data_IF_058678376257
#
_entry.id   IF_058678376257
#
_cell.length_a   1.000
_cell.length_b   1.000
_cell.length_c   1.000
_cell.angle_alpha   90.00
_cell.angle_beta   90.00
_cell.angle_gamma   90.00
#
_symmetry.space_group_name_H-M   'P 1'
#
loop_
_entity.id
_entity.type
_entity.pdbx_description
1 polymer ?
#
# COMPACT_ATOMS: atom_id res chain seq x y z
N UNK A 1 -73.04 16.02 -14.88
CA UNK A 1 -71.55 15.70 -14.28
C UNK A 1 -70.44 14.98 -14.63
N UNK A 2 -70.00 15.86 -15.74
CA UNK A 2 -68.86 14.40 -16.63
C UNK A 2 -68.23 15.24 -17.84
N UNK A 3 -67.76 16.46 -17.30
CA UNK A 3 -66.40 17.02 -17.56
C UNK A 3 -65.80 18.30 -16.73
N UNK A 4 -64.65 17.37 -16.21
CA UNK A 4 -63.69 18.07 -15.22
C UNK A 4 -62.35 17.65 -14.58
N UNK A 5 -61.93 16.14 -15.12
CA UNK A 5 -61.30 15.15 -14.87
C UNK A 5 -60.16 15.16 -16.06
N UNK A 6 -59.56 15.95 -16.97
CA UNK A 6 -59.23 15.38 -18.35
C UNK A 6 -58.38 16.47 -18.73
N UNK A 7 -57.59 17.24 -17.59
CA UNK A 7 -56.40 18.14 -17.66
C UNK A 7 -55.55 18.15 -16.54
N UNK A 8 -55.28 17.09 -16.35
CA UNK A 8 -54.57 16.83 -15.01
C UNK A 8 -53.33 15.71 -15.64
N UNK A 9 -53.09 15.35 -16.49
CA UNK A 9 -51.81 14.21 -17.00
C UNK A 9 -50.86 14.45 -17.57
N UNK A 10 -51.35 15.75 -18.47
CA UNK A 10 -50.20 16.23 -19.25
C UNK A 10 -48.84 16.99 -18.66
N UNK A 11 -47.97 16.57 -17.32
CA UNK A 11 -47.24 17.12 -17.09
C UNK A 11 -46.14 16.23 -16.17
N UNK A 12 -46.45 15.15 -16.70
CA UNK A 12 -45.65 14.10 -16.22
C UNK A 12 -44.43 13.34 -16.54
N UNK A 13 -44.07 13.79 -18.36
CA UNK A 13 -43.83 12.99 -19.42
C UNK A 13 -42.30 14.07 -19.39
N UNK A 14 -41.88 14.97 -18.49
CA UNK A 14 -40.27 15.34 -19.08
C UNK A 14 -39.60 15.54 -17.81
N UNK A 15 -39.03 14.34 -17.07
CA UNK A 15 -38.72 14.27 -15.81
C UNK A 15 -37.24 13.39 -16.87
N UNK A 16 -36.66 13.80 -17.86
CA UNK A 16 -35.67 13.43 -19.12
C UNK A 16 -34.34 13.51 -17.55
N UNK A 17 -34.24 11.99 -17.33
CA UNK A 17 -32.89 11.45 -16.28
C UNK A 17 -31.92 12.57 -16.82
N UNK A 18 -31.43 13.25 -16.20
CA UNK A 18 -30.06 14.03 -16.71
C UNK A 18 -29.10 12.33 -16.20
N UNK A 19 -28.93 12.03 -16.89
CA UNK A 19 -27.64 10.97 -16.87
C UNK A 19 -26.48 11.81 -17.13
N UNK A 20 -26.11 12.84 -15.91
CA UNK A 20 -25.05 12.98 -15.99
C UNK A 20 -23.88 12.19 -15.87
N UNK A 21 -23.37 11.39 -17.35
CA UNK A 21 -22.50 10.72 -17.73
C UNK A 21 -21.40 10.85 -16.94
N UNK A 22 -21.05 10.70 -15.84
CA UNK A 22 -20.06 11.12 -14.75
C UNK A 22 -18.66 10.52 -15.39
N UNK A 23 -17.78 10.99 -15.80
CA UNK A 23 -16.51 10.84 -16.63
C UNK A 23 -15.99 10.24 -15.11
N UNK A 24 -15.19 9.28 -16.21
CA UNK A 24 -14.18 8.60 -14.90
C UNK A 24 -12.77 9.25 -15.21
N UNK A 25 -12.09 9.96 -14.27
CA UNK A 25 -10.94 10.26 -13.74
C UNK A 25 -10.43 9.46 -13.55
N UNK A 26 -9.11 9.19 -14.62
CA UNK A 26 -7.95 8.75 -14.40
C UNK A 26 -7.00 9.46 -13.80
N UNK A 27 -6.28 9.41 -12.57
CA UNK A 27 -4.61 9.84 -12.22
C UNK A 27 -4.14 9.33 -12.14
N UNK A 28 -3.02 9.29 -13.37
CA UNK A 28 -1.98 8.80 -13.18
C UNK A 28 -0.51 9.08 -12.37
N UNK A 29 0.12 8.17 -11.55
CA UNK A 29 1.17 8.49 -10.60
C UNK A 29 2.31 8.40 -11.23
N UNK A 30 3.43 9.33 -11.01
CA UNK A 30 4.58 9.91 -11.54
C UNK A 30 5.50 8.31 -11.51
N UNK A 31 5.69 7.60 -10.32
CA UNK A 31 6.11 6.31 -10.77
C UNK A 31 5.22 5.01 -9.96
N UNK A 32 5.21 3.58 -10.09
CA UNK A 32 4.62 2.64 -9.91
C UNK A 32 5.64 1.74 -9.66
N UNK A 33 5.86 0.88 -8.38
CA UNK A 33 6.86 0.15 -7.69
C UNK A 33 5.29 -1.32 -7.71
N UNK A 34 5.59 -2.07 -8.95
CA UNK A 34 5.39 -3.46 -9.07
C UNK A 34 5.47 -4.52 -8.51
N UNK A 35 5.13 -5.10 -7.91
CA UNK A 35 5.32 -6.51 -7.31
C UNK A 35 4.58 -8.21 -8.48
N UNK A 36 5.61 -8.88 -8.89
CA UNK A 36 5.12 -9.70 -9.51
C UNK A 36 5.74 -9.35 -10.99
N UNK A 37 4.37 -10.28 -11.70
CA UNK A 37 4.85 -10.23 -13.42
C UNK A 37 3.98 -9.24 -14.26
N UNK A 38 3.11 -9.48 -13.94
CA UNK A 38 1.90 -8.23 -14.15
C UNK A 38 1.78 -6.93 -13.78
N UNK A 39 1.56 -5.56 -14.81
CA UNK A 39 1.49 -4.35 -14.05
C UNK A 39 -0.39 -4.15 -14.36
N UNK A 40 -1.05 -3.71 -13.26
CA UNK A 40 -2.62 -3.37 -13.59
C UNK A 40 -2.31 -2.21 -12.96
N UNK A 41 -3.85 -1.37 -13.79
CA UNK A 41 -4.39 -0.24 -13.19
C UNK A 41 -4.07 0.37 -12.38
N UNK A 42 -3.65 -0.44 -11.62
CA UNK A 42 -4.32 0.59 -10.11
C UNK A 42 -3.36 0.62 -9.81
N UNK A 43 -1.74 0.02 -10.04
CA UNK A 43 -0.22 0.19 -9.81
C UNK A 43 -0.04 1.90 -10.33
N UNK A 44 -0.70 2.23 -11.10
CA UNK A 44 -0.19 3.09 -11.95
C UNK A 44 -1.11 4.36 -11.86
N UNK A 45 -2.30 4.34 -11.34
CA UNK A 45 -3.08 5.20 -11.27
C UNK A 45 -3.73 4.82 -10.50
N UNK A 46 -4.66 6.31 -9.67
CA UNK A 46 -5.56 6.59 -9.27
C UNK A 46 -7.34 6.70 -10.01
N UNK A 47 -8.04 6.30 -9.58
CA UNK A 47 -9.62 6.71 -10.16
C UNK A 47 -10.11 6.65 -9.47
N UNK A 48 -11.18 7.79 -9.86
CA UNK A 48 -12.72 7.91 -9.33
C UNK A 48 -13.64 8.42 -10.33
N UNK A 49 -14.90 7.85 -9.79
CA UNK A 49 -16.15 7.90 -10.70
C UNK A 49 -16.60 6.46 -10.40
N UNK A 50 -17.96 6.16 -11.35
CA UNK A 50 -18.53 5.37 -11.21
C UNK A 50 -18.33 4.13 -11.64
N UNK A 51 -18.39 2.87 -10.44
CA UNK A 51 -17.24 1.45 -11.16
C UNK A 51 -16.03 1.78 -11.28
N UNK A 52 -15.01 2.25 -10.51
CA UNK A 52 -13.96 2.39 -10.32
C UNK A 52 -13.27 1.38 -10.26
N UNK A 53 -14.09 0.47 -8.88
CA UNK A 53 -13.27 -0.58 -9.08
C UNK A 53 -13.02 -1.56 -10.14
N UNK A 54 -13.79 -1.79 -10.98
CA UNK A 54 -13.62 -2.82 -12.05
C UNK A 54 -12.64 -2.50 -13.01
N UNK A 55 -11.68 -1.03 -12.98
CA UNK A 55 -10.84 -0.23 -13.99
C UNK A 55 -9.98 -1.35 -12.99
N UNK A 56 -10.12 -1.64 -11.57
CA UNK A 56 -8.14 -2.04 -10.37
C UNK A 56 -8.05 -3.57 -11.09
N UNK A 57 -8.34 -3.91 -11.57
CA UNK A 57 -7.94 -5.35 -12.10
C UNK A 57 -7.49 -5.60 -13.39
N UNK A 58 -7.66 -4.83 -14.16
CA UNK A 58 -6.95 -4.64 -15.17
C UNK A 58 -5.08 -4.46 -15.61
N UNK A 59 -5.08 -6.20 -15.97
CA UNK A 59 -3.58 -6.23 -16.40
C UNK A 59 -3.06 -5.67 -17.99
N UNK A 60 -2.37 -4.72 -17.33
CA UNK A 60 -1.67 -3.59 -18.65
C UNK A 60 -1.24 -4.71 -19.61
N UNK A 61 -1.17 -4.59 -21.23
CA UNK A 61 -0.61 -5.94 -21.93
C UNK A 61 1.50 -5.18 -21.62
N UNK A 62 2.57 -5.90 -21.49
CA UNK A 62 3.68 -6.17 -21.32
C UNK A 62 4.34 -5.13 -22.69
N UNK A 63 3.52 -5.35 -23.87
CA UNK A 63 4.10 -4.55 -25.04
C UNK A 63 3.35 -2.84 -24.87
N UNK A 64 2.61 -2.54 -23.87
CA UNK A 64 2.84 -0.89 -23.96
C UNK A 64 3.33 -0.29 -22.70
N UNK A 65 4.63 -1.57 -21.84
CA UNK A 65 5.19 -0.96 -21.07
C UNK A 65 6.88 -1.16 -21.03
N UNK A 66 7.14 -1.54 -22.95
CA UNK A 66 8.63 -2.33 -22.46
C UNK A 66 9.78 -1.73 -22.44
N UNK A 67 9.91 -0.12 -22.56
CA UNK A 67 10.80 0.90 -22.62
C UNK A 67 10.52 1.35 -20.87
N UNK A 68 9.32 1.08 -19.66
CA UNK A 68 9.16 0.93 -18.43
C UNK A 68 8.45 2.26 -17.99
N UNK A 69 8.46 2.19 -19.16
CA UNK A 69 6.91 3.91 -19.13
C UNK A 69 5.87 3.65 -19.42
N UNK A 70 4.59 3.88 -19.39
CA UNK A 70 3.29 4.35 -19.62
C UNK A 70 2.83 5.66 -19.63
N UNK A 71 3.21 6.23 -21.36
CA UNK A 71 2.50 6.96 -21.53
C UNK A 71 0.71 7.64 -21.44
N UNK A 72 0.84 8.87 -21.53
CA UNK A 72 -0.60 9.20 -21.47
C UNK A 72 -1.56 9.01 -22.31
N UNK A 73 -0.98 8.55 -23.73
CA UNK A 73 -1.69 8.19 -24.69
C UNK A 73 -1.78 6.53 -25.26
N UNK A 74 -0.80 5.99 -24.57
CA UNK A 74 -0.70 4.38 -24.39
C UNK A 74 -1.52 4.27 -23.49
N UNK A 75 -1.78 4.73 -22.20
CA UNK A 75 -3.17 4.50 -21.89
C UNK A 75 -4.48 4.93 -21.97
N UNK A 76 -4.72 5.97 -22.42
CA UNK A 76 -5.78 6.51 -22.94
C UNK A 76 -6.04 5.29 -24.23
N UNK A 77 -5.13 4.94 -25.00
CA UNK A 77 -5.57 4.00 -26.46
C UNK A 77 -5.93 2.87 -25.30
N UNK A 78 -5.31 2.25 -24.53
CA UNK A 78 -5.65 0.84 -24.07
C UNK A 78 -7.23 1.16 -23.08
N UNK A 79 -7.31 1.92 -22.36
CA UNK A 79 -8.11 2.26 -21.92
C UNK A 79 -9.37 2.04 -22.75
N UNK A 80 -9.49 3.30 -24.06
CA UNK A 80 -10.15 3.19 -24.90
C UNK A 80 -11.04 1.69 -25.85
N UNK A 81 -9.77 0.99 -25.39
CA UNK A 81 -9.81 -0.37 -26.23
C UNK A 81 -10.76 -1.17 -25.28
N UNK A 82 -10.81 -1.01 -24.23
CA UNK A 82 -11.43 -1.92 -22.62
C UNK A 82 -12.36 -1.47 -22.62
N UNK A 83 -13.26 -0.29 -22.67
CA UNK A 83 -14.12 0.35 -22.23
C UNK A 83 -14.91 1.37 -23.22
N UNK A 84 -15.94 1.48 -23.04
CA UNK A 84 -16.76 2.24 -23.59
C UNK A 84 -17.74 3.26 -23.26
N UNK A 85 -16.68 4.24 -22.11
CA UNK A 85 -17.37 5.24 -21.52
C UNK A 85 -16.03 6.53 -21.55
N UNK A 86 -16.89 7.26 -20.79
CA UNK A 86 -15.86 8.71 -21.26
C UNK A 86 -15.22 8.68 -20.42
N UNK A 87 -13.59 8.80 -20.65
CA UNK A 87 -12.57 8.45 -19.58
C UNK A 87 -11.83 9.64 -19.70
N UNK A 88 -11.18 10.79 -18.54
CA UNK A 88 -10.52 11.63 -18.62
C UNK A 88 -9.39 11.13 -18.01
N UNK A 89 -7.82 11.24 -18.40
CA UNK A 89 -6.48 10.92 -18.09
C UNK A 89 -6.06 12.23 -17.63
N UNK A 90 -5.29 11.90 -16.23
CA UNK A 90 -4.75 12.99 -16.03
C UNK A 90 -2.92 12.84 -15.81
N UNK A 91 -2.24 13.66 -15.66
CA UNK A 91 -0.93 13.18 -15.90
C UNK A 91 -0.26 12.60 -16.87
N UNK A 92 1.46 13.00 -17.06
CA UNK A 92 1.82 12.43 -18.75
C UNK A 92 2.35 11.43 -18.84
N UNK A 93 2.52 10.58 -17.66
CA UNK A 93 3.35 9.18 -17.51
C UNK A 93 3.37 8.81 -16.22
N UNK A 94 3.83 7.44 -16.31
CA UNK A 94 4.24 6.73 -14.74
C UNK A 94 5.54 5.73 -15.33
N UNK A 95 6.50 6.23 -14.75
CA UNK A 95 7.61 5.35 -14.68
C UNK A 95 7.50 3.68 -13.63
N UNK A 96 7.63 2.87 -14.16
CA UNK A 96 7.32 1.22 -13.58
C UNK A 96 8.77 0.83 -13.11
N UNK A 97 8.82 0.65 -11.97
CA UNK A 97 10.20 -0.14 -11.40
C UNK A 97 9.67 -1.18 -10.76
N UNK A 98 10.15 -2.28 -11.62
CA UNK A 98 9.67 -4.03 -10.97
C UNK A 98 10.26 -3.89 -9.35
N UNK A 99 9.41 -4.20 -8.61
CA UNK A 99 10.31 -4.58 -7.36
C UNK A 99 11.11 -5.82 -7.34
N UNK A 100 12.06 -6.02 -6.69
CA UNK A 100 13.41 -6.62 -7.13
C UNK A 100 12.72 -8.27 -6.81
N UNK A 101 12.54 -9.07 -7.38
CA UNK A 101 12.03 -10.64 -7.05
C UNK A 101 12.97 -10.68 -6.40
N UNK A 102 12.51 -11.15 -4.63
CA UNK A 102 13.76 -11.45 -3.59
C UNK A 102 14.01 -12.89 -3.96
N UNK A 103 15.22 -12.72 -4.19
CA UNK A 103 15.83 -14.12 -4.80
C UNK A 103 15.21 -15.34 -3.41
N UNK A 104 14.73 -15.96 -3.99
CA UNK A 104 14.34 -17.24 -3.25
C UNK A 104 15.16 -17.88 -1.98
N UNK A 105 15.60 -17.27 -1.08
CA UNK A 105 16.27 -17.61 -0.37
C UNK A 105 16.71 -16.69 0.93
N UNK A 106 16.66 -15.64 0.54
CA UNK A 106 17.04 -14.47 1.03
C UNK A 106 15.33 -13.83 2.05
N UNK A 107 14.95 -14.04 2.96
CA UNK A 107 14.49 -13.84 4.33
C UNK A 107 15.20 -12.75 4.61
N UNK A 108 14.43 -11.41 4.26
CA UNK A 108 14.99 -10.33 4.97
C UNK A 108 16.08 -10.65 6.04
N UNK A 109 17.40 -10.36 6.07
CA UNK A 109 18.35 -10.94 7.09
C UNK A 109 18.09 -9.69 8.40
N UNK A 110 17.17 -10.72 9.00
CA UNK A 110 16.35 -8.97 10.42
C UNK A 110 17.64 -9.30 10.94
N UNK A 111 18.18 -7.86 10.70
CA UNK A 111 20.02 -7.78 10.86
C UNK A 111 19.92 -7.45 12.72
N UNK A 112 20.73 -8.45 12.41
CA UNK A 112 21.00 -9.04 14.04
C UNK A 112 20.76 -7.73 14.87
N UNK A 113 20.21 -7.54 15.53
CA UNK A 113 20.29 -6.07 16.06
C UNK A 113 21.22 -6.57 17.76
N UNK A 114 21.09 -7.92 18.47
CA UNK A 114 21.89 -8.02 19.37
C UNK A 114 22.27 -9.36 19.06
N UNK A 115 23.79 -9.09 19.41
CA UNK A 115 24.35 -10.86 19.40
C UNK A 115 25.30 -11.60 20.89
N UNK A 116 24.60 -13.15 20.83
CA UNK A 116 24.82 -13.31 22.05
C UNK A 116 26.62 -12.70 22.75
N UNK A 117 26.95 -12.54 23.86
CA UNK A 117 27.95 -11.99 24.35
C UNK A 117 27.78 -10.08 24.28
N UNK A 118 26.78 -9.22 23.77
CA UNK A 118 26.67 -8.23 23.26
C UNK A 118 26.45 -7.97 24.73
N UNK A 119 27.13 -6.56 25.16
CA UNK A 119 26.82 -5.33 25.75
C UNK A 119 25.48 -5.08 25.20
N UNK A 120 24.12 -4.87 26.15
CA UNK A 120 23.05 -4.36 25.77
C UNK A 120 22.51 -3.73 26.81
N UNK A 121 21.98 -2.37 26.66
CA UNK A 121 20.54 -1.53 27.30
C UNK A 121 19.71 -1.75 27.45
N UNK A 122 19.01 -2.01 28.54
CA UNK A 122 17.59 -2.86 29.09
C UNK A 122 16.93 -1.32 29.55
N UNK A 123 16.18 -1.36 28.90
CA UNK A 123 14.97 0.00 29.43
C UNK A 123 13.96 -0.48 29.97
N UNK A 124 13.77 -0.39 30.96
CA UNK A 124 12.27 -0.53 31.98
C UNK A 124 11.96 0.48 32.39
N UNK A 125 10.03 0.64 32.43
CA UNK A 125 9.48 1.61 32.46
C UNK A 125 8.63 1.80 33.70
N UNK A 126 8.29 2.11 34.57
CA UNK A 126 7.79 1.94 35.88
C UNK A 126 6.95 2.60 36.35
N UNK A 127 5.50 3.24 35.86
CA UNK A 127 4.87 4.55 35.79
C UNK A 127 6.23 5.51 35.50
N UNK A 128 6.40 6.82 35.89
CA UNK A 128 6.83 7.64 35.50
C UNK A 128 8.33 7.58 35.62
N UNK A 129 9.20 6.34 36.06
CA UNK A 129 10.73 6.20 36.04
C UNK A 129 10.80 5.47 35.10
N UNK A 130 11.78 5.70 34.38
CA UNK A 130 12.63 4.88 33.30
C UNK A 130 14.01 4.31 33.97
N UNK A 131 13.93 3.35 34.26
CA UNK A 131 15.35 2.92 34.66
C UNK A 131 16.39 2.22 33.62
N UNK A 132 17.37 2.43 33.35
CA UNK A 132 18.16 2.33 32.27
C UNK A 132 19.06 0.69 33.25
N UNK A 133 19.37 -0.52 32.77
CA UNK A 133 20.13 -1.32 33.24
C UNK A 133 21.36 -2.04 32.15
N UNK A 134 22.43 -2.15 32.73
CA UNK A 134 23.53 -2.66 31.36
C UNK A 134 23.29 -4.51 31.64
N UNK A 135 23.28 -5.10 30.65
CA UNK A 135 23.42 -6.61 30.94
C UNK A 135 23.92 -7.18 29.55
N UNK A 136 24.41 -8.58 29.63
CA UNK A 136 24.99 -9.01 28.42
C UNK A 136 24.12 -10.15 27.68
N UNK A 137 23.95 -10.64 26.74
CA UNK A 137 22.96 -11.15 25.76
C UNK A 137 23.59 -12.83 25.89
N UNK A 138 22.36 -13.28 26.28
CA UNK A 138 22.59 -15.15 26.14
C UNK A 138 22.15 -15.56 24.92
N UNK A 139 21.56 -15.01 23.59
CA UNK A 139 21.41 -15.31 23.07
C UNK A 139 21.45 -14.41 21.49
N UNK A 140 21.43 -14.47 20.40
CA UNK A 140 21.26 -13.41 19.14
C UNK A 140 19.84 -13.18 18.94
N UNK A 141 19.50 -11.94 18.91
CA UNK A 141 17.76 -11.37 18.58
C UNK A 141 17.86 -10.26 17.53
N UNK A 142 16.66 -10.49 16.73
CA UNK A 142 16.64 -8.91 16.17
C UNK A 142 15.72 -8.61 16.49
N UNK A 143 15.42 -7.02 16.12
CA UNK A 143 14.44 -5.99 16.45
C UNK A 143 12.90 -6.79 16.37
N UNK A 144 12.33 -7.02 17.86
CA UNK A 144 11.07 -7.66 18.60
C UNK A 144 11.54 -9.11 18.57
N UNK A 145 12.58 -9.78 18.79
CA UNK A 145 12.91 -10.95 18.85
C UNK A 145 13.21 -10.54 20.76
N UNK A 146 12.03 -11.81 21.71
CA UNK A 146 12.89 -12.29 23.10
C UNK A 146 13.97 -12.64 23.18
N UNK A 147 14.57 -12.41 23.90
CA UNK A 147 16.05 -12.55 24.22
C UNK A 147 16.45 -12.50 26.09
N UNK A 148 17.12 -13.76 26.13
CA UNK A 148 17.46 -13.42 27.46
C UNK A 148 18.90 -12.87 28.20
N UNK A 149 18.88 -11.47 29.01
CA UNK A 149 20.03 -10.92 28.99
C UNK A 149 20.75 -11.54 30.79
N UNK A 150 21.62 -11.42 30.88
CA UNK A 150 22.15 -11.45 32.28
C UNK A 150 22.98 -9.99 32.37
N UNK A 151 21.85 -9.85 33.54
CA UNK A 151 22.32 -8.11 33.97
C UNK A 151 23.94 -8.57 35.15
N UNK A 152 24.14 -7.16 35.34
CA UNK A 152 25.67 -7.17 36.16
C UNK A 152 25.79 -7.95 37.25
N UNK A 153 24.12 -7.90 38.06
CA UNK A 153 24.06 -8.21 39.36
C UNK A 153 24.10 -10.36 39.18
N UNK A 154 23.68 -10.34 37.95
CA UNK A 154 24.10 -12.25 37.94
C UNK A 154 22.86 -12.55 37.26
N UNK A 155 21.57 -11.76 37.69
CA UNK A 155 20.26 -12.14 37.20
C UNK A 155 20.09 -12.49 35.74
N UNK A 156 19.57 -13.45 35.54
CA UNK A 156 18.62 -13.20 33.97
C UNK A 156 17.47 -12.78 33.98
N UNK A 157 17.39 -12.21 33.11
CA UNK A 157 15.86 -11.51 32.68
C UNK A 157 15.88 -11.56 31.00
N UNK A 158 14.66 -11.67 30.45
CA UNK A 158 13.49 -11.76 29.36
C UNK A 158 13.68 -10.88 28.89
N UNK A 159 13.83 -9.96 28.12
CA UNK A 159 13.77 -8.29 27.18
C UNK A 159 13.16 -8.79 25.64
N UNK A 160 12.59 -8.12 25.12
CA UNK A 160 12.48 -7.31 23.76
C UNK A 160 13.44 -6.89 22.90
N UNK A 161 14.02 -7.33 21.71
CA UNK A 161 14.80 -5.98 21.58
C UNK A 161 14.51 -5.33 20.74
N UNK A 162 14.67 -3.56 21.31
CA UNK A 162 13.89 -3.05 20.57
C UNK A 162 14.94 -2.00 19.62
N UNK A 163 15.92 -2.26 19.61
CA UNK A 163 16.84 -1.86 18.21
C UNK A 163 18.69 -2.08 18.58
N UNK A 164 19.54 -1.83 17.90
CA UNK A 164 20.74 -2.07 18.28
C UNK A 164 21.54 -2.07 19.53
N UNK A 165 21.84 -3.18 20.19
CA UNK A 165 21.98 -3.30 21.38
C UNK A 165 21.29 -2.45 22.63
N UNK A 166 20.17 -2.87 22.21
CA UNK A 166 19.42 -2.25 23.17
C UNK A 166 17.91 -3.23 23.38
N UNK A 167 17.30 -3.27 24.32
CA UNK A 167 16.05 -4.05 24.79
C UNK A 167 15.17 -3.30 25.89
N UNK A 168 13.73 -4.20 25.69
CA UNK A 168 12.89 -3.89 27.11
C UNK A 168 12.48 -4.78 27.47
N UNK A 169 12.57 -4.37 28.96
CA UNK A 169 11.96 -5.67 29.83
C UNK A 169 10.42 -6.13 29.75
N UNK A 170 10.09 -6.98 29.87
CA UNK A 170 8.88 -7.66 29.66
C UNK A 170 8.15 -7.63 30.84
#
# INVERSE_FOLDING_TARGET
MRKLFMTMVLASTLLTATELSSAVKVYMLPEAVVSGDDVYISDICRIEGPGSSRYLKIAIPAADYADKIIDRNELERFMKSCFNEKIIVFGNGTMITREPEAEPGKSPVKERAVRRGDSVRVVMNSGNITIKLAGRSLADGAINDEIEIRLQSGKRIRCIVTGPRQARMI
#
